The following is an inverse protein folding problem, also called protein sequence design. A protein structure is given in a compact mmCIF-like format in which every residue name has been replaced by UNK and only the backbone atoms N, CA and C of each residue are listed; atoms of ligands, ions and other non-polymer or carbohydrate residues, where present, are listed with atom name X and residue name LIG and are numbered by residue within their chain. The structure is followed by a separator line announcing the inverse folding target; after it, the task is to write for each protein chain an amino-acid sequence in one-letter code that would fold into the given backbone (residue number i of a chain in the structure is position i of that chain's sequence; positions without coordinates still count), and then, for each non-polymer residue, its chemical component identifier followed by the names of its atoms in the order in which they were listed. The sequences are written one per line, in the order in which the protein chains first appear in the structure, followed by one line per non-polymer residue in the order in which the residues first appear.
data_IF_879359673010
#
_entry.id   IF_879359673010
#
_cell.length_a   1.000
_cell.length_b   1.000
_cell.length_c   1.000
_cell.angle_alpha   90.00
_cell.angle_beta   90.00
_cell.angle_gamma   90.00
#
_symmetry.space_group_name_H-M   'P 1'
#
loop_
_entity.id
_entity.type
_entity.pdbx_description
1 polymer ?
#
# COMPACT_ATOMS: atom_id res chain seq x y z
N UNK A 1 -8.85 -17.88 -13.49
CA UNK A 1 -7.89 -16.55 -13.84
C UNK A 1 -8.37 -15.48 -13.53
N UNK A 2 -9.23 -14.82 -12.18
CA UNK A 2 -9.56 -13.62 -11.17
C UNK A 2 -8.32 -13.68 -10.26
N UNK A 3 -8.11 -15.35 -9.41
CA UNK A 3 -7.11 -15.29 -8.77
C UNK A 3 -5.80 -14.12 -9.06
N UNK A 4 -4.89 -14.30 -11.08
CA UNK A 4 -3.91 -13.30 -11.40
C UNK A 4 -4.44 -12.21 -10.79
N UNK A 5 -5.67 -11.16 -10.64
CA UNK A 5 -6.35 -9.94 -10.65
C UNK A 5 -5.36 -9.44 -8.77
N UNK A 6 -5.27 -10.67 -7.65
CA UNK A 6 -5.52 -9.99 -6.44
C UNK A 6 -3.96 -10.04 -5.85
N UNK A 7 -3.14 -9.28 -6.00
CA UNK A 7 -1.67 -9.36 -5.03
C UNK A 7 -1.54 -9.70 -3.30
N UNK A 8 -2.93 -10.12 -2.62
CA UNK A 8 -2.85 -9.67 -1.35
C UNK A 8 -2.13 -11.06 -1.08
N UNK A 9 -1.42 -12.51 -1.50
CA UNK A 9 -1.03 -13.18 -1.35
C UNK A 9 0.43 -12.86 -1.83
N UNK A 10 0.81 -12.86 -2.41
CA UNK A 10 2.58 -11.98 -3.23
C UNK A 10 2.72 -11.01 -2.32
N UNK A 11 1.78 -10.30 -2.06
CA UNK A 11 2.88 -8.68 -1.31
C UNK A 11 2.81 -9.52 0.18
N UNK A 12 1.92 -10.73 0.71
CA UNK A 12 2.64 -10.96 2.08
C UNK A 12 3.77 -11.70 2.32
N UNK A 13 3.97 -12.52 0.93
CA UNK A 13 5.23 -13.51 0.72
C UNK A 13 6.26 -12.38 0.54
N UNK A 14 6.57 -11.61 -0.19
CA UNK A 14 7.65 -10.88 -0.42
C UNK A 14 7.99 -9.83 0.78
N UNK A 15 6.82 -9.45 0.88
CA UNK A 15 7.26 -8.47 2.61
C UNK A 15 7.82 -9.35 3.61
N UNK A 16 7.31 -10.80 3.81
CA UNK A 16 7.98 -11.40 4.87
C UNK A 16 9.03 -11.58 4.54
N UNK A 17 9.85 -11.92 2.73
CA UNK A 17 11.26 -12.44 2.91
C UNK A 17 11.66 -11.21 3.19
N UNK A 18 11.55 -9.62 3.72
CA UNK A 18 11.77 -8.80 4.03
C UNK A 18 11.97 -9.10 5.34
N UNK A 19 11.10 -9.47 6.29
CA UNK A 19 10.77 -9.67 7.74
C UNK A 19 11.85 -10.58 8.29
N UNK A 20 11.86 -12.13 7.24
CA UNK A 20 12.94 -13.01 7.83
C UNK A 20 14.60 -12.71 7.51
N UNK A 21 14.32 -11.95 6.87
CA UNK A 21 15.69 -10.82 6.85
C UNK A 21 16.59 -10.49 7.74
N UNK A 22 15.68 -9.54 8.37
CA UNK A 22 15.44 -8.44 9.19
C UNK A 22 15.85 -9.57 10.64
N UNK A 23 15.06 -10.42 10.83
CA UNK A 23 15.34 -11.30 12.11
C UNK A 23 16.37 -12.42 11.85
N UNK A 24 16.65 -12.48 11.01
CA UNK A 24 17.94 -13.28 11.34
C UNK A 24 19.67 -12.22 11.13
N UNK A 25 19.32 -10.28 11.28
CA UNK A 25 20.35 -9.61 11.23
C UNK A 25 20.91 -9.36 10.27
N UNK A 26 20.56 -9.98 9.01
CA UNK A 26 21.00 -9.88 7.47
C UNK A 26 20.55 -8.72 7.20
N UNK A 27 21.05 -7.46 6.96
CA UNK A 27 21.00 -6.23 6.54
C UNK A 27 20.72 -6.09 5.31
N UNK A 28 22.03 -6.83 4.59
CA UNK A 28 22.20 -6.99 3.10
C UNK A 28 21.68 -7.68 2.34
N UNK A 29 21.05 -8.76 2.90
CA UNK A 29 19.68 -9.28 2.23
C UNK A 29 18.54 -8.64 2.59
N UNK A 30 18.34 -8.01 3.12
CA UNK A 30 16.83 -7.81 3.61
C UNK A 30 16.93 -5.99 2.97
N UNK A 31 17.80 -5.39 2.20
CA UNK A 31 18.21 -4.52 1.46
C UNK A 31 17.74 -4.75 -0.06
N UNK A 32 18.44 -5.85 -0.40
CA UNK A 32 17.93 -7.09 -1.62
C UNK A 32 16.12 -7.01 -1.82
N UNK A 33 16.18 -8.13 -0.85
CA UNK A 33 14.78 -8.21 -0.63
C UNK A 33 13.94 -7.30 -1.03
N UNK A 34 13.72 -5.94 -0.02
CA UNK A 34 12.99 -4.60 -0.29
C UNK A 34 13.12 -4.20 -1.38
N UNK A 35 14.47 -4.13 -2.18
CA UNK A 35 14.36 -3.59 -3.12
C UNK A 35 13.51 -4.26 -4.53
N UNK A 36 13.54 -5.61 -4.36
CA UNK A 36 12.07 -6.00 -4.93
C UNK A 36 10.95 -5.79 -5.05
N UNK A 37 10.37 -4.83 -3.96
CA UNK A 37 9.44 -4.50 -3.60
C UNK A 37 8.76 -3.39 -3.44
N UNK A 38 10.14 -2.13 -3.60
CA UNK A 38 10.11 -0.44 -3.90
C UNK A 38 10.68 -0.13 -5.30
N UNK A 39 10.09 1.11 -5.58
CA UNK A 39 11.26 1.93 -6.30
C UNK A 39 12.28 2.55 -6.26
N UNK A 40 12.73 2.60 -5.32
CA UNK A 40 13.90 4.03 -3.99
C UNK A 40 14.65 2.94 -4.17
N UNK A 41 16.35 4.08 -4.06
CA UNK A 41 17.51 3.06 -3.80
C UNK A 41 17.16 2.64 -2.12
N UNK A 42 17.72 1.61 -1.88
CA UNK A 42 17.97 0.53 -1.36
C UNK A 42 18.89 0.10 -0.39
N UNK A 43 20.32 0.53 -0.80
CA UNK A 43 21.35 0.57 -0.92
C UNK A 43 21.94 1.00 0.67
N UNK A 44 21.01 2.32 1.36
CA UNK A 44 21.49 3.06 2.09
C UNK A 44 20.90 2.74 3.20
N UNK A 45 19.51 2.13 2.96
CA UNK A 45 18.83 1.88 4.44
C UNK A 45 19.02 1.08 5.32
N UNK A 46 19.14 1.76 6.32
CA UNK A 46 19.04 0.94 7.81
C UNK A 46 18.01 0.02 7.83
N UNK A 47 18.01 -0.74 8.86
CA UNK A 47 17.04 -1.91 9.35
C UNK A 47 15.65 -1.02 9.55
N UNK A 48 15.44 0.07 10.31
CA UNK A 48 14.26 0.84 10.46
C UNK A 48 13.60 1.29 9.32
N UNK A 49 14.57 1.89 7.93
CA UNK A 49 14.48 2.51 6.39
C UNK A 49 13.82 1.02 5.77
N UNK A 50 14.38 0.04 5.78
CA UNK A 50 14.52 -1.08 5.48
C UNK A 50 12.59 -1.68 5.96
N UNK A 51 12.90 -1.86 6.92
CA UNK A 51 11.31 -2.24 7.52
C UNK A 51 9.90 -1.10 7.28
N UNK A 52 10.66 0.28 7.53
CA UNK A 52 9.26 1.12 6.62
C UNK A 52 9.12 1.14 5.14
N UNK A 53 10.20 0.86 4.37
CA UNK A 53 10.11 0.55 3.08
C UNK A 53 9.06 -0.32 3.06
N UNK A 54 9.07 -1.76 3.77
CA UNK A 54 8.14 -2.80 3.44
C UNK A 54 7.09 -2.49 4.07
N UNK A 55 6.28 -1.43 4.99
CA UNK A 55 5.39 -1.44 5.45
C UNK A 55 4.55 -0.45 4.70
N UNK A 56 5.59 0.79 4.34
CA UNK A 56 4.71 1.27 3.17
C UNK A 56 4.62 0.71 1.97
N UNK A 57 4.79 -0.38 1.41
CA UNK A 57 4.31 -0.94 0.49
C UNK A 57 3.11 -1.97 0.78
N UNK A 58 3.55 -2.35 1.65
CA UNK A 58 2.30 -3.04 2.10
C UNK A 58 0.89 -2.66 2.46
N UNK A 59 1.29 -0.60 3.05
CA UNK A 59 0.06 -0.32 3.14
C UNK A 59 -0.74 0.37 1.33
N UNK A 60 0.37 0.70 1.27
CA UNK A 60 -0.11 1.54 -0.28
C UNK A 60 -0.75 0.99 -1.56
N UNK A 61 -0.22 -0.95 -1.35
CA UNK A 61 -0.08 -2.15 -2.35
C UNK A 61 -1.92 -2.41 -1.81
N UNK A 62 -2.26 -2.50 -0.17
CA UNK A 62 -3.61 -2.46 0.25
C UNK A 62 -4.95 -2.14 -0.34
N UNK A 63 -4.38 -0.80 -1.24
CA UNK A 63 -5.52 0.03 -1.93
C UNK A 63 -5.25 -0.58 -3.46
N UNK A 64 -4.22 -0.72 -4.02
CA UNK A 64 -3.86 -0.38 -5.60
C UNK A 64 -4.01 -1.99 -5.52
N UNK A 65 -3.30 -2.83 -5.27
CA UNK A 65 -3.16 -4.37 -5.13
C UNK A 65 -4.34 -5.34 -4.82
N UNK A 66 -5.00 -4.86 -4.01
CA UNK A 66 -6.16 -5.94 -3.49
C UNK A 66 -7.06 -5.38 -3.20
N UNK A 67 -7.69 -3.81 -3.12
CA UNK A 67 -9.41 -3.30 -2.85
C UNK A 67 -9.55 -3.01 -4.06
N UNK A 68 -8.90 -2.00 -4.91
CA UNK A 68 -9.33 -1.41 -5.93
C UNK A 68 -9.36 -2.78 -7.11
N UNK A 69 -8.69 -3.76 -7.51
CA UNK A 69 -8.97 -4.71 -7.98
C UNK A 69 -10.17 -5.31 -7.82
N UNK A 70 -10.74 -6.19 -6.46
CA UNK A 70 -11.80 -6.46 -5.76
C UNK A 70 -13.47 -5.76 -6.58
N UNK A 71 -12.81 -4.61 -6.50
CA UNK A 71 -14.34 -3.13 -6.94
C UNK A 71 -14.53 -3.87 -8.11
N UNK A 72 -13.30 -3.21 -8.82
CA UNK A 72 -13.56 -3.08 -10.41
C UNK A 72 -14.11 -4.66 -10.59
N UNK A 73 -13.45 -5.54 -10.19
CA UNK A 73 -14.01 -6.96 -10.94
C UNK A 73 -15.63 -6.97 -9.93
N UNK A 74 -15.84 -6.76 -8.68
CA UNK A 74 -17.45 -6.92 -8.50
C UNK A 74 -18.36 -6.12 -9.04
N UNK A 75 -17.75 -4.81 -9.91
CA UNK A 75 -18.54 -4.18 -11.14
C UNK A 75 -18.85 -4.32 -11.92
N UNK A 76 -17.63 -4.95 -12.89
CA UNK A 76 -17.64 -5.47 -13.94
C UNK A 76 -16.65 -6.46 -14.64
N UNK A 77 -17.24 -7.80 -13.74
CA UNK A 77 -16.91 -9.35 -13.51
C UNK A 77 -14.91 -8.81 -14.06
N UNK A 78 -14.57 -9.57 -14.05
CA UNK A 78 -12.81 -10.08 -14.51
C UNK A 78 -12.61 -9.05 -16.07
N UNK A 79 -12.81 -8.63 -17.05
CA UNK A 79 -12.46 -7.46 -17.87
C UNK A 79 -12.25 -6.46 -17.33
N UNK A 80 -13.05 -5.66 -16.47
CA UNK A 80 -12.93 -4.60 -15.72
C UNK A 80 -11.87 -4.28 -14.73
N UNK A 81 -11.93 -5.96 -13.57
CA UNK A 81 -10.61 -6.26 -13.19
C UNK A 81 -9.27 -6.77 -13.17
N UNK A 82 -9.23 -7.05 -15.08
CA UNK A 82 -8.02 -6.87 -15.84
C UNK A 82 -7.36 -5.70 -16.28
N UNK A 83 -8.35 -5.05 -16.91
CA UNK A 83 -8.48 -3.25 -17.22
C UNK A 83 -7.57 -2.81 -15.89
N UNK A 84 -8.12 -2.71 -15.09
CA UNK A 84 -7.79 -2.20 -13.84
C UNK A 84 -5.88 -2.26 -13.52
N UNK A 85 -6.04 -3.91 -13.36
CA UNK A 85 -4.71 -4.30 -13.14
C UNK A 85 -3.93 -3.60 -14.64
N UNK A 86 -4.33 -4.19 -15.72
CA UNK A 86 -2.87 -3.34 -16.80
C UNK A 86 -3.00 -2.01 -16.91
N UNK A 87 -3.67 -0.68 -15.90
CA UNK A 87 -3.33 0.17 -15.71
C UNK A 87 -2.66 0.65 -14.76
N UNK A 88 -2.35 -0.39 -13.57
CA UNK A 88 -2.12 -0.29 -12.03
C UNK A 88 -0.33 -0.85 -12.31
N UNK A 89 -0.03 -1.91 -12.96
CA UNK A 89 1.18 -1.91 -13.69
C UNK A 89 1.39 -1.85 -14.79
N UNK A 90 0.54 -0.93 -15.60
CA UNK A 90 1.76 0.29 -16.51
C UNK A 90 2.32 1.30 -15.95
N UNK A 91 1.34 2.18 -14.70
CA UNK A 91 2.05 2.96 -13.75
C UNK A 91 3.74 2.65 -13.34
N UNK A 92 3.18 1.50 -12.35
CA UNK A 92 4.61 0.58 -11.41
C UNK A 92 5.35 0.25 -12.70
N UNK A 93 5.24 0.13 -14.02
CA UNK A 93 7.08 -0.54 -15.08
C UNK A 93 7.01 0.51 -15.54
N UNK A 94 6.67 1.75 -15.76
CA UNK A 94 7.02 2.86 -16.80
C UNK A 94 7.04 4.28 -15.78
N UNK A 95 6.73 4.03 -14.64
CA UNK A 95 7.09 5.14 -13.64
C UNK A 95 8.38 5.64 -13.60
N UNK A 96 8.99 6.93 -13.94
CA UNK A 96 10.03 7.66 -13.51
C UNK A 96 11.44 7.31 -13.62
N UNK A 97 11.04 6.35 -15.42
CA UNK A 97 12.30 5.38 -15.67
C UNK A 97 13.61 5.86 -16.35
N UNK A 98 13.39 7.07 -17.30
CA UNK A 98 13.75 7.49 -18.45
C UNK A 98 13.40 9.39 -18.87
N UNK A 99 14.23 9.93 -19.40
CA UNK A 99 14.04 10.95 -19.94
C UNK A 99 13.32 10.59 -21.08
N UNK A 100 13.27 9.78 -21.69
CA UNK A 100 12.63 9.25 -23.18
C UNK A 100 11.27 8.85 -22.86
N UNK A 101 10.88 8.57 -21.41
CA UNK A 101 9.54 8.07 -21.26
C UNK A 101 8.82 9.06 -20.48
N UNK A 102 9.38 10.38 -19.82
CA UNK A 102 8.82 11.04 -18.72
C UNK A 102 7.03 11.35 -19.63
N UNK A 103 6.84 11.33 -20.65
CA UNK A 103 5.80 11.63 -20.86
C UNK A 103 4.66 10.52 -20.88
N UNK A 104 5.12 9.68 -21.03
CA UNK A 104 3.64 7.86 -20.74
C UNK A 104 4.02 7.91 -19.79
N UNK A 105 5.24 8.17 -18.91
CA UNK A 105 5.04 7.88 -17.43
C UNK A 105 3.79 8.68 -16.75
N UNK A 106 4.17 10.01 -16.94
CA UNK A 106 3.08 10.75 -16.71
C UNK A 106 1.41 10.54 -16.79
N UNK A 107 1.65 10.29 -18.31
CA UNK A 107 -0.01 9.91 -18.76
C UNK A 107 -0.27 8.53 -18.18
N UNK A 108 0.23 7.14 -17.49
CA UNK A 108 0.01 6.27 -17.26
C UNK A 108 -0.44 6.63 -15.29
N UNK A 109 0.86 7.58 -14.99
CA UNK A 109 0.39 8.10 -13.38
C UNK A 109 -0.78 8.27 -13.53
N UNK A 110 -1.27 9.59 -14.43
CA UNK A 110 -2.64 10.37 -13.98
C UNK A 110 -3.65 9.46 -14.50
N UNK A 111 -3.26 8.50 -14.84
CA UNK A 111 -4.44 7.52 -15.47
C UNK A 111 -4.84 6.69 -14.05
N UNK A 112 -3.50 5.64 -13.62
CA UNK A 112 -3.87 5.06 -12.45
C UNK A 112 -4.58 6.25 -11.12
N UNK A 113 -4.01 7.58 -10.96
CA UNK A 113 -3.88 8.28 -9.83
C UNK A 113 -6.04 9.01 -9.91
N UNK A 114 -6.37 8.64 -11.36
CA UNK A 114 -8.07 8.89 -11.86
C UNK A 114 -8.43 7.44 -11.22
N UNK A 115 -8.17 6.50 -11.93
CA UNK A 115 -8.67 4.99 -11.64
C UNK A 115 -8.57 4.58 -10.06
N UNK A 116 -7.44 4.79 -9.60
CA UNK A 116 -7.50 4.62 -8.06
C UNK A 116 -7.86 5.54 -7.12
N UNK A 117 -8.63 7.13 -7.63
CA UNK A 117 -9.47 8.16 -6.37
C UNK A 117 -10.32 7.30 -5.69
N UNK A 118 -11.47 6.44 -6.03
CA UNK A 118 -12.46 6.24 -5.31
C UNK A 118 -12.06 4.68 -4.40
N UNK A 119 -11.47 4.00 -5.28
CA UNK A 119 -10.73 3.06 -4.47
C UNK A 119 -10.20 3.31 -2.83
N UNK A 120 -8.68 4.11 -2.95
CA UNK A 120 -8.22 4.16 -2.28
C UNK A 120 -8.64 4.67 -0.93
N UNK A 121 -9.82 5.70 -1.36
CA UNK A 121 -10.98 6.15 0.12
C UNK A 121 -11.79 5.26 0.82
N UNK A 122 -12.19 4.31 -0.57
CA UNK A 122 -13.13 3.17 -0.03
C UNK A 122 -11.49 2.14 1.39
N UNK A 123 -10.57 1.82 0.66
CA UNK A 123 -10.05 1.30 1.02
C UNK A 123 -9.62 1.44 2.35
N UNK A 124 -9.20 3.09 2.37
CA UNK A 124 -8.69 3.64 3.77
C UNK A 124 -9.91 3.41 4.90
N UNK A 125 -10.84 3.90 4.69
CA UNK A 125 -12.26 3.63 5.30
C UNK A 125 -12.46 2.02 5.77
N UNK A 126 -12.24 1.00 5.14
CA UNK A 126 -11.89 -0.17 5.16
C UNK A 126 -11.26 -0.43 5.94
N UNK A 127 -9.72 -0.02 5.94
CA UNK A 127 -8.58 -0.71 7.00
C UNK A 127 -9.24 0.57 8.16
N UNK A 128 -9.23 1.89 8.22
CA UNK A 128 -10.27 2.26 9.82
C UNK A 128 -10.72 1.29 10.46
N UNK A 129 -11.94 0.87 9.72
CA UNK A 129 -12.49 -0.14 10.13
C UNK A 129 -11.82 -1.32 10.98
N UNK A 130 -10.59 -2.17 10.32
CA UNK A 130 -10.18 -3.02 10.47
C UNK A 130 -8.99 -2.70 12.09
N UNK A 131 -8.48 -1.73 12.07
CA UNK A 131 -7.71 -0.90 12.93
C UNK A 131 -9.05 -1.09 13.85
N UNK A 132 -9.90 -0.80 13.91
CA UNK A 132 -11.28 -0.52 15.14
C UNK A 132 -11.41 -2.05 15.82
N UNK A 133 -11.38 -3.22 14.64
CA UNK A 133 -11.98 -4.47 14.69
C UNK A 133 -10.99 -5.38 15.56
N UNK A 134 -9.67 -4.72 16.01
CA UNK A 134 -8.51 -5.58 16.26
C UNK A 134 -7.75 -5.76 17.59
N UNK A 135 -9.31 -5.26 18.22
CA UNK A 135 -8.40 -4.92 19.59
C UNK A 135 -7.42 -4.09 19.80
N UNK A 136 -6.49 -4.65 21.06
CA UNK A 136 -5.36 -3.88 21.50
C UNK A 136 -4.03 -3.80 20.96
N UNK A 137 -4.14 -4.42 19.14
CA UNK A 137 -3.42 -4.90 18.66
C UNK A 137 -2.93 -3.46 17.46
N UNK A 138 -4.13 -2.85 17.18
CA UNK A 138 -4.08 -1.65 16.76
C UNK A 138 -4.65 -0.74 17.12
N UNK A 139 -4.22 1.09 16.88
CA UNK A 139 -4.87 2.16 17.95
C UNK A 139 -5.86 2.91 16.18
N UNK A 140 -7.59 2.28 16.17
CA UNK A 140 -8.45 2.89 15.57
C UNK A 140 -8.63 3.84 15.32
N UNK A 141 -8.42 4.55 16.84
CA UNK A 141 -8.72 6.02 17.63
C UNK A 141 -7.43 7.30 16.64
N UNK A 142 -6.58 6.30 16.71
CA UNK A 142 -5.58 7.31 15.95
C UNK A 142 -5.19 7.12 14.00
N UNK A 143 -5.86 5.61 13.88
CA UNK A 143 -5.76 5.52 12.65
C UNK A 143 -6.37 6.34 11.76
N UNK A 144 -7.89 6.71 12.35
CA UNK A 144 -8.79 8.03 12.09
C UNK A 144 -8.02 9.00 11.95
N UNK A 145 -7.56 9.73 12.72
CA UNK A 145 -6.88 10.87 13.65
C UNK A 145 -5.87 10.94 12.65
N UNK A 146 -4.86 10.30 12.24
CA UNK A 146 -3.48 10.37 11.45
C UNK A 146 -4.77 10.25 9.89
N UNK A 147 -5.11 9.44 9.65
CA UNK A 147 -5.97 9.63 7.88
C UNK A 147 -6.69 10.92 8.11
N UNK A 148 -7.34 11.66 8.72
CA UNK A 148 -7.98 12.67 8.59
C UNK A 148 -6.70 14.16 8.45
N UNK A 149 -5.39 13.90 8.98
CA UNK A 149 -4.66 14.91 9.07
C UNK A 149 -3.93 14.87 7.83
N UNK A 150 -3.58 13.72 7.50
CA UNK A 150 -2.35 12.82 6.66
C UNK A 150 -2.47 12.78 5.54
N UNK A 151 -4.01 12.25 5.02
CA UNK A 151 -4.52 11.65 3.98
C UNK A 151 -3.45 12.42 2.32
N UNK A 152 -3.63 13.32 2.35
CA UNK A 152 -2.67 14.37 1.74
C UNK A 152 -1.76 14.09 1.33
N UNK A 153 -0.32 14.13 2.28
CA UNK A 153 0.81 13.80 2.24
C UNK A 153 1.56 13.26 1.40
N UNK A 154 1.20 13.12 0.24
CA UNK A 154 2.23 12.40 -1.08
C UNK A 154 1.99 12.88 -2.23
N UNK A 155 2.67 12.57 -3.23
CA UNK A 155 2.68 13.30 -4.65
C UNK A 155 1.26 12.89 -5.06
N UNK A 156 1.02 11.38 -5.15
CA UNK A 156 -0.05 10.90 -5.65
C UNK A 156 -1.43 11.11 -4.70
N UNK A 157 -2.48 11.51 -5.24
CA UNK A 157 -3.72 11.79 -4.13
C UNK A 157 -4.22 10.53 -3.38
N UNK A 158 -3.30 9.23 -4.03
CA UNK A 158 -3.96 8.21 -3.76
C UNK A 158 -2.92 7.37 -2.61
N UNK A 159 -1.70 7.51 -2.31
CA UNK A 159 -0.51 6.80 -1.63
C UNK A 159 -1.06 6.95 -0.39
N UNK A 160 -1.25 7.86 0.19
CA UNK A 160 -1.56 8.42 1.17
C UNK A 160 -2.69 8.15 1.69
N UNK A 161 -3.63 8.06 1.74
CA UNK A 161 -4.97 7.09 1.91
C UNK A 161 -4.61 6.25 2.79
N UNK A 162 -4.50 5.35 2.66
CA UNK A 162 -3.66 3.83 3.48
C UNK A 162 -2.96 3.70 4.17
N UNK A 163 -1.54 4.75 3.65
CA UNK A 163 -0.22 4.94 4.28
C UNK A 163 -0.58 5.93 5.72
N UNK A 164 -1.25 6.71 5.85
CA UNK A 164 -1.62 7.36 6.35
C UNK A 164 -2.89 6.81 8.41
N UNK A 165 -3.84 5.87 7.40
CA UNK A 165 -3.98 4.74 7.98
C UNK A 165 -3.18 3.96 9.02
N UNK A 166 -2.56 3.62 8.35
CA UNK A 166 -1.48 2.87 8.69
C UNK A 166 -0.72 3.11 9.80
N UNK A 167 0.17 4.07 9.75
CA UNK A 167 0.80 4.76 10.12
C UNK A 167 -0.03 5.54 11.87
N UNK A 168 -1.04 5.73 11.48
CA UNK A 168 -1.66 6.15 12.71
C UNK A 168 -2.01 4.70 13.23
N UNK A 169 -2.70 3.55 12.73
CA UNK A 169 -2.90 2.36 13.46
C UNK A 169 -1.67 1.28 14.08
N UNK A 170 -0.47 1.94 13.42
CA UNK A 170 0.63 1.18 13.99
C UNK A 170 1.31 2.29 15.39
N UNK A 171 0.97 3.27 14.75
CA UNK A 171 1.40 4.70 15.86
C UNK A 171 3.09 4.76 15.72
N UNK A 172 3.35 4.82 14.51
CA UNK A 172 4.48 4.77 13.65
C UNK A 172 4.80 6.09 12.79
N UNK A 173 5.91 6.90 12.58
CA UNK A 173 6.05 7.63 11.44
C UNK A 173 6.49 6.79 10.53
N UNK A 174 5.79 7.17 9.33
CA UNK A 174 5.90 6.51 8.01
C UNK A 174 6.41 7.54 7.07
N UNK A 175 6.68 7.43 5.75
CA UNK A 175 7.42 8.36 4.87
C UNK A 175 8.77 9.20 5.17
N UNK A 176 9.08 9.76 4.48
CA UNK A 176 10.21 11.10 5.13
C UNK A 176 11.18 11.05 3.37
N UNK A 177 12.54 11.54 3.48
CA UNK A 177 13.12 11.55 2.41
C UNK A 177 13.31 10.33 1.87
N UNK A 178 13.39 10.04 0.80
CA UNK A 178 13.84 8.86 -0.43
C UNK A 178 14.76 9.36 -1.24
N UNK A 179 15.66 8.09 -1.54
CA UNK A 179 16.58 8.10 -2.69
C UNK A 179 16.02 7.50 -3.56
N UNK A 180 16.15 8.53 -5.14
CA UNK A 180 15.50 7.90 -5.98
C UNK A 180 16.54 8.24 -6.92
N UNK A 181 17.41 6.70 -7.62
CA UNK A 181 18.62 7.31 -8.66
C UNK A 181 19.45 8.23 -8.09
N UNK A 182 20.10 7.79 -6.91
CA UNK A 182 20.91 8.75 -5.98
C UNK A 182 21.16 10.66 -5.81
N UNK A 183 19.29 10.73 -5.91
CA UNK A 183 18.98 11.54 -5.78
C UNK A 183 18.40 11.90 -4.38
N UNK A 184 17.92 12.72 -3.60
CA UNK A 184 17.14 12.89 -2.14
C UNK A 184 16.19 13.66 -2.61
N UNK A 185 14.65 12.82 -2.53
CA UNK A 185 13.04 13.08 -2.75
C UNK A 185 12.87 13.66 -1.66
N UNK A 186 12.75 14.87 -0.90
CA UNK A 186 12.15 15.27 0.30
C UNK A 186 10.92 14.90 0.36
N UNK A 187 9.96 14.38 1.37
CA UNK A 187 8.67 13.96 0.96
C UNK A 187 8.45 14.34 2.64
N UNK A 188 7.42 14.89 2.84
CA UNK A 188 6.26 15.13 4.23
C UNK A 188 6.13 13.79 4.70
N UNK A 189 6.86 13.73 6.40
CA UNK A 189 6.24 12.21 6.98
C UNK A 189 4.87 12.24 7.09
N UNK A 190 4.05 10.85 7.19
CA UNK A 190 2.76 10.40 7.44
C UNK A 190 2.81 9.84 8.81
N UNK A 191 2.08 10.34 9.98
CA UNK A 191 1.80 9.99 11.13
C UNK A 191 2.66 10.58 12.41
N UNK A 192 2.84 10.11 13.62
CA UNK A 192 3.64 10.37 14.47
C UNK A 192 4.56 9.50 15.29
N UNK A 193 5.75 9.69 15.61
CA UNK A 193 6.39 8.66 16.20
C UNK A 193 6.54 8.77 17.47
N UNK A 194 5.34 7.85 17.89
CA UNK A 194 5.15 7.35 19.18
C UNK A 194 6.11 6.65 19.89
N UNK A 195 6.56 5.42 18.87
CA UNK A 195 7.76 4.76 18.69
C UNK A 195 8.72 4.54 17.62
N UNK A 196 9.41 4.05 17.38
CA UNK A 196 10.20 3.62 16.50
C UNK A 196 9.73 2.45 15.93
N UNK A 197 9.82 2.76 14.59
CA UNK A 197 8.96 1.24 13.07
C UNK A 197 10.14 -0.09 13.89
N UNK A 198 9.88 -0.85 13.81
CA UNK A 198 10.14 -2.45 14.02
C UNK A 198 9.87 -3.05 12.73
N UNK A 199 10.46 -4.65 12.73
CA UNK A 199 10.35 -5.52 11.63
C UNK A 199 9.07 -6.18 11.96
N UNK A 200 8.74 -5.98 13.19
CA UNK A 200 7.20 -6.50 13.39
C UNK A 200 5.93 -6.50 13.45
N UNK A 201 6.51 -5.14 12.97
CA UNK A 201 4.95 -3.91 12.34
C UNK A 201 4.94 -4.84 10.53
N UNK A 202 5.74 -4.70 9.98
CA UNK A 202 5.55 -5.81 8.85
C UNK A 202 4.97 -6.87 8.82
N UNK A 203 4.66 -7.51 9.98
CA UNK A 203 3.43 -8.51 10.24
C UNK A 203 2.16 -8.13 10.52
N UNK A 204 2.31 -6.97 11.08
CA UNK A 204 0.83 -6.22 11.81
C UNK A 204 0.40 -5.50 10.64
N UNK A 205 1.17 -4.64 10.01
CA UNK A 205 0.27 -4.38 8.14
C UNK A 205 0.00 -5.84 7.46
N UNK A 206 0.57 -6.47 7.27
CA UNK A 206 -0.26 -7.67 6.97
C UNK A 206 -1.34 -7.94 7.04
N UNK A 207 -1.03 -8.16 8.45
CA UNK A 207 -2.59 -8.67 9.29
C UNK A 207 -3.68 -7.46 8.82
N UNK A 208 -3.19 -6.27 9.00
CA UNK A 208 -4.37 -4.92 9.28
C UNK A 208 -4.60 -5.01 7.36
N UNK A 209 -4.06 -5.25 6.36
CA UNK A 209 -3.97 -6.04 5.24
C UNK A 209 -5.47 -6.97 4.74
N UNK A 210 -4.91 -8.30 5.57
CA UNK A 210 -5.83 -9.19 5.44
C UNK A 210 -7.48 -8.82 5.72
N UNK A 211 -7.31 -8.23 6.73
CA UNK A 211 -8.37 -7.54 7.63
C UNK A 211 -9.40 -7.09 6.95
N UNK A 212 -8.34 -5.83 6.26
CA UNK A 212 -9.11 -4.95 5.41
C UNK A 212 -9.42 -5.71 3.83
N UNK A 213 -8.70 -6.51 3.21
CA UNK A 213 -9.16 -7.34 2.17
C UNK A 213 -10.24 -8.39 2.53
N UNK A 214 -10.35 -8.64 3.58
CA UNK A 214 -11.78 -9.57 4.24
C UNK A 214 -13.00 -8.38 3.94
N UNK A 215 -12.93 -7.51 4.60
CA UNK A 215 -13.81 -6.33 4.90
C UNK A 215 -14.62 -6.01 3.10
N UNK A 216 -13.55 -6.02 2.30
CA UNK A 216 -13.23 -5.38 0.99
C UNK A 216 -14.10 -6.84 0.43
N UNK A 217 -13.68 -8.15 0.33
CA UNK A 217 -14.50 -9.41 -0.14
C UNK A 217 -16.01 -8.95 0.38
N UNK A 218 -16.31 -8.76 1.42
CA UNK A 218 -17.40 -8.94 2.44
C UNK A 218 -18.80 -7.60 1.25
N UNK A 219 -17.93 -6.42 1.42
CA UNK A 219 -18.56 -5.37 0.75
C UNK A 219 -18.45 -5.30 -1.02
N UNK A 220 -17.66 -6.45 -1.64
CA UNK A 220 -18.16 -6.72 -2.59
C UNK A 220 -18.86 -7.60 -3.45
N UNK A 221 -19.14 -8.71 -2.33
CA UNK A 221 -20.58 -9.85 -2.31
C UNK A 221 -21.81 -8.81 -1.75
N UNK A 222 -21.68 -8.27 -1.06
CA UNK A 222 -23.39 -7.32 -0.92
C UNK A 222 -23.10 -6.15 -1.80
N UNK A 223 -22.50 -5.91 -2.94
CA UNK A 223 -22.51 -5.42 -3.97
C UNK A 223 -23.33 -6.00 -4.92
N UNK A 224 -22.57 -7.00 -5.24
CA UNK A 224 -22.72 -8.29 -6.56
C UNK A 224 -24.56 -8.97 -5.93
N UNK A 225 -24.83 -9.14 -4.96
CA UNK A 225 -26.21 -9.52 -4.18
C UNK A 225 -27.09 -8.41 -4.64
N UNK A 226 -26.71 -7.36 -4.31
CA UNK A 226 -27.87 -6.50 -4.23
C UNK A 226 -28.39 -6.15 -5.79
N UNK A 227 -27.45 -6.34 -7.08
CA UNK A 227 -27.50 -5.92 -8.40
C UNK A 227 -28.07 -7.39 -8.81
N UNK A 228 -27.85 -8.59 -8.31
CA UNK A 228 -28.36 -9.74 -8.70
C UNK A 228 -30.20 -9.35 -8.34
N UNK A 229 -30.83 -8.88 -7.12
CA UNK A 229 -31.85 -8.86 -6.38
C UNK A 229 -32.67 -7.62 -6.93
N UNK A 230 -32.31 -6.72 -8.35
CA UNK A 230 -32.56 -5.78 -8.77
C UNK A 230 -33.17 -6.55 -10.24
#
# INVERSE_FOLDING_TARGET
MTFQILATKSLRVESMRVYKCLKQEDLEAARQAVSMIVGRDTATLDEVGVAKAAIETVAENTSDGVIAPMLYTALGGPVLGFLYKAVNTMDSMIGYKNDKYLYFGRAAAKLDDIVNFIPARISAYLMIFSAFMSGKCFDGRNAFKIYKRDNRKHASPNSAQTEAVCAGALRIQLAGDASYFGKIVKKPYIGDAYRKVESEDIKRANRLMYLTAWLGELLCLLLMTASILR
#
